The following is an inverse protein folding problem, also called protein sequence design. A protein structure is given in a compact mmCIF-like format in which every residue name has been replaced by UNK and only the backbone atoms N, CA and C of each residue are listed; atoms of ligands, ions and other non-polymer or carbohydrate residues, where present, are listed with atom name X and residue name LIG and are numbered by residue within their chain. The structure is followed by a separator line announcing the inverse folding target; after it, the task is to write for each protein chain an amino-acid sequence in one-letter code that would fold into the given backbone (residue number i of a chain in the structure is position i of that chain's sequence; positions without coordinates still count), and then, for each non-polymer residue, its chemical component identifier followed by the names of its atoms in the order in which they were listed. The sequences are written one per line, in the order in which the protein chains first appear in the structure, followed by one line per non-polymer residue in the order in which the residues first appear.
data_IF_539961587326
#
_entry.id   IF_539961587326
#
_cell.length_a   1.000
_cell.length_b   1.000
_cell.length_c   1.000
_cell.angle_alpha   90.00
_cell.angle_beta   90.00
_cell.angle_gamma   90.00
#
_symmetry.space_group_name_H-M   'P 1'
#
loop_
_entity.id
_entity.type
_entity.pdbx_description
1 polymer ?
#
# COMPACT_ATOMS: atom_id res chain seq x y z
N UNK A 1 -15.29 22.79 -13.69
CA UNK A 1 -15.01 21.40 -13.37
C UNK A 1 -14.47 20.02 -14.42
N UNK A 2 -14.86 20.24 -15.36
CA UNK A 2 -14.11 19.36 -16.29
C UNK A 2 -12.37 20.02 -17.37
N UNK A 3 -12.80 21.66 -17.23
CA UNK A 3 -11.43 22.06 -17.17
C UNK A 3 -10.13 21.47 -16.35
N UNK A 4 -10.69 21.73 -15.01
CA UNK A 4 -9.79 21.71 -13.69
C UNK A 4 -9.26 19.98 -13.88
N UNK A 5 -10.43 18.72 -14.12
CA UNK A 5 -9.89 17.29 -14.23
C UNK A 5 -9.00 17.42 -15.44
N UNK A 6 -9.49 17.80 -16.36
CA UNK A 6 -8.82 17.45 -17.66
C UNK A 6 -7.18 18.44 -17.45
N UNK A 7 -7.15 18.81 -16.69
CA UNK A 7 -5.75 19.93 -16.17
C UNK A 7 -5.13 19.11 -15.32
N UNK A 8 -5.78 18.31 -14.52
CA UNK A 8 -4.93 17.32 -13.06
C UNK A 8 -4.61 16.32 -14.08
N UNK A 9 -5.67 15.17 -15.22
CA UNK A 9 -5.26 14.16 -15.67
C UNK A 9 -3.85 14.63 -16.49
N UNK A 10 -3.99 15.73 -17.19
CA UNK A 10 -2.69 16.58 -18.11
C UNK A 10 -1.33 16.04 -17.09
N UNK A 11 -2.02 16.72 -16.32
CA UNK A 11 -0.17 16.77 -14.77
C UNK A 11 0.04 15.67 -14.34
N UNK A 12 -0.53 14.56 -14.66
CA UNK A 12 -0.15 13.05 -14.56
C UNK A 12 0.92 12.60 -15.35
N UNK A 13 1.16 13.25 -16.62
CA UNK A 13 2.16 12.65 -17.77
C UNK A 13 3.22 13.20 -17.51
N UNK A 14 3.51 14.30 -16.85
CA UNK A 14 4.94 14.90 -16.23
C UNK A 14 5.22 14.54 -15.08
N UNK A 15 4.33 14.41 -14.28
CA UNK A 15 4.98 13.81 -12.58
C UNK A 15 5.01 12.59 -12.95
N UNK A 16 4.33 11.30 -14.00
CA UNK A 16 5.27 9.70 -14.48
C UNK A 16 6.69 9.94 -14.92
N UNK A 17 6.45 10.82 -15.89
CA UNK A 17 7.86 11.23 -16.45
C UNK A 17 8.89 11.73 -15.32
N UNK A 18 8.80 12.54 -14.82
CA UNK A 18 9.92 12.75 -14.25
C UNK A 18 10.05 11.69 -12.62
N UNK A 19 9.18 10.82 -12.43
CA UNK A 19 9.29 9.78 -11.66
C UNK A 19 9.90 8.83 -12.13
N UNK A 20 9.84 8.40 -13.53
CA UNK A 20 10.06 7.30 -14.10
C UNK A 20 12.07 7.68 -14.65
N UNK A 21 11.87 8.70 -14.79
CA UNK A 21 13.42 9.31 -15.00
C UNK A 21 14.09 9.53 -14.17
N UNK A 22 13.85 9.54 -12.73
CA UNK A 22 14.36 9.64 -11.10
C UNK A 22 14.61 8.26 -10.85
N UNK A 23 13.75 7.24 -10.67
CA UNK A 23 13.88 6.14 -10.94
C UNK A 23 14.68 5.63 -11.70
N UNK A 24 14.67 5.39 -12.59
CA UNK A 24 15.43 5.08 -14.14
C UNK A 24 17.48 5.76 -13.83
N UNK A 25 17.20 7.10 -13.21
CA UNK A 25 18.89 7.44 -13.46
C UNK A 25 19.39 6.72 -11.62
N UNK A 26 18.30 6.51 -10.38
CA UNK A 26 18.80 5.82 -9.46
C UNK A 26 19.43 4.62 -9.29
N UNK A 27 18.75 3.52 -10.66
CA UNK A 27 18.98 2.59 -10.80
C UNK A 27 20.32 2.59 -11.38
N UNK A 28 20.78 3.26 -12.41
CA UNK A 28 22.15 3.23 -13.10
C UNK A 28 22.99 3.15 -12.36
N UNK A 29 23.40 3.77 -10.93
CA UNK A 29 23.89 4.13 -9.74
C UNK A 29 24.21 3.04 -9.08
N UNK A 30 23.32 1.90 -9.20
CA UNK A 30 23.20 0.75 -8.39
C UNK A 30 24.34 0.13 -8.49
N UNK A 31 25.58 -0.17 -8.06
CA UNK A 31 26.00 -1.02 -8.79
C UNK A 31 25.85 -2.79 -7.97
N UNK A 32 26.45 -3.51 -9.42
CA UNK A 32 26.32 -4.83 -9.18
C UNK A 32 25.44 -4.99 -10.29
N UNK A 33 24.56 -4.66 -11.81
CA UNK A 33 23.25 -4.48 -11.88
C UNK A 33 23.12 -6.23 -12.29
N UNK A 34 22.61 -6.86 -13.27
CA UNK A 34 21.85 -8.06 -14.11
C UNK A 34 22.94 -8.61 -14.36
N UNK A 35 23.94 -7.70 -15.09
CA UNK A 35 24.91 -8.41 -16.35
C UNK A 35 25.95 -8.66 -15.23
N UNK A 36 26.51 -8.03 -14.08
CA UNK A 36 27.74 -8.36 -12.97
C UNK A 36 26.68 -9.23 -12.05
N UNK A 37 25.81 -9.73 -11.96
CA UNK A 37 25.16 -10.77 -11.10
C UNK A 37 25.01 -12.46 -11.92
N UNK A 38 24.91 -12.07 -13.36
CA UNK A 38 25.57 -13.18 -14.35
C UNK A 38 26.66 -13.40 -14.46
N UNK A 39 27.81 -12.75 -14.47
CA UNK A 39 29.12 -12.91 -14.20
C UNK A 39 29.55 -13.41 -12.99
N UNK A 40 29.19 -12.67 -12.08
CA UNK A 40 29.78 -13.00 -10.68
C UNK A 40 28.80 -14.40 -10.27
N UNK A 41 27.58 -15.08 -10.96
CA UNK A 41 27.31 -16.46 -10.60
C UNK A 41 28.08 -17.39 -11.52
N UNK A 42 28.45 -16.81 -12.80
CA UNK A 42 29.33 -18.31 -13.46
C UNK A 42 30.74 -18.11 -12.81
N UNK A 43 31.10 -16.96 -12.53
CA UNK A 43 32.20 -17.36 -11.91
C UNK A 43 32.71 -18.30 -10.96
N UNK A 44 31.55 -18.16 -9.92
CA UNK A 44 31.08 -18.74 -9.07
C UNK A 44 30.83 -20.46 -8.86
N UNK A 45 30.27 -21.03 -9.93
CA UNK A 45 29.91 -21.81 -10.62
C UNK A 45 31.22 -22.47 -11.35
N UNK A 46 31.96 -21.91 -12.24
CA UNK A 46 33.52 -22.40 -12.40
C UNK A 46 34.25 -22.35 -11.59
N UNK A 47 34.78 -21.61 -10.62
CA UNK A 47 35.49 -21.84 -9.48
C UNK A 47 34.85 -23.44 -8.30
N UNK A 48 34.14 -23.45 -8.07
CA UNK A 48 33.22 -24.50 -7.64
C UNK A 48 33.87 -26.27 -8.47
N UNK A 49 34.07 -25.70 -10.07
CA UNK A 49 34.35 -27.37 -10.61
C UNK A 49 35.92 -26.83 -11.15
N UNK A 50 36.69 -28.37 -10.63
CA UNK A 50 38.12 -28.48 -11.10
C UNK A 50 37.90 -28.14 -12.78
N UNK A 51 38.52 -27.41 -13.20
CA UNK A 51 38.58 -27.09 -14.54
C UNK A 51 37.55 -25.98 -15.37
N UNK A 52 36.93 -25.49 -14.28
CA UNK A 52 35.46 -24.63 -14.58
C UNK A 52 36.40 -22.98 -15.01
N UNK A 53 35.80 -22.34 -16.39
CA UNK A 53 36.29 -21.18 -16.98
C UNK A 53 35.31 -20.48 -16.73
N UNK A 54 36.20 -19.50 -15.94
CA UNK A 54 35.24 -17.97 -16.05
C UNK A 54 34.91 -17.64 -17.70
N UNK A 55 33.96 -16.63 -17.25
CA UNK A 55 33.34 -15.81 -18.58
C UNK A 55 34.64 -15.26 -19.27
N UNK A 56 34.65 -15.16 -20.39
CA UNK A 56 35.49 -14.47 -21.15
C UNK A 56 35.17 -13.00 -21.66
N UNK A 57 35.84 -12.05 -21.90
CA UNK A 57 35.60 -11.16 -22.05
C UNK A 57 34.19 -10.39 -23.70
N UNK A 58 34.69 -11.90 -24.39
CA UNK A 58 33.89 -11.52 -25.58
C UNK A 58 32.06 -11.82 -25.27
N UNK A 59 32.22 -12.88 -24.30
CA UNK A 59 30.77 -13.34 -23.69
C UNK A 59 30.01 -12.32 -22.91
N UNK A 60 31.30 -11.59 -21.64
CA UNK A 60 30.84 -10.34 -20.94
C UNK A 60 30.38 -9.18 -22.19
N UNK A 61 30.64 -9.07 -23.46
CA UNK A 61 30.52 -8.34 -24.32
C UNK A 61 28.99 -8.28 -24.80
N UNK A 62 28.62 -10.08 -25.19
CA UNK A 62 27.58 -10.24 -25.60
C UNK A 62 26.47 -10.17 -24.78
N UNK A 63 26.85 -10.90 -23.47
CA UNK A 63 25.93 -10.19 -22.27
C UNK A 63 25.18 -8.77 -21.94
N UNK A 64 26.06 -7.77 -22.41
CA UNK A 64 25.91 -6.46 -22.16
C UNK A 64 25.42 -5.82 -23.16
N UNK A 65 25.48 -6.37 -24.53
CA UNK A 65 24.68 -5.68 -25.82
C UNK A 65 23.28 -7.42 -25.41
N UNK A 66 23.01 -8.01 -24.56
CA UNK A 66 21.29 -8.45 -25.08
C UNK A 66 21.19 -7.92 -24.17
N UNK A 67 21.41 -7.18 -22.80
CA UNK A 67 20.20 -6.88 -21.92
C UNK A 67 20.93 -5.34 -22.58
N UNK A 68 21.05 -4.75 -23.41
CA UNK A 68 20.98 -3.23 -23.72
C UNK A 68 22.36 -2.77 -23.26
N UNK A 69 23.21 -2.77 -22.17
CA UNK A 69 23.96 -1.83 -21.82
C UNK A 69 25.57 -1.53 -22.49
N UNK A 70 25.35 -1.92 -23.36
CA UNK A 70 25.94 -1.30 -24.46
C UNK A 70 25.89 -0.12 -25.32
N UNK A 71 24.30 0.30 -24.97
CA UNK A 71 24.10 1.96 -25.34
C UNK A 71 23.93 2.90 -24.15
N UNK A 72 24.21 4.27 -24.39
CA UNK A 72 24.08 5.07 -24.09
C UNK A 72 22.52 5.07 -22.41
N UNK A 73 22.66 5.68 -21.74
CA UNK A 73 21.59 5.58 -20.47
C UNK A 73 20.28 6.50 -21.09
N UNK A 74 20.77 7.01 -21.54
CA UNK A 74 19.58 8.13 -22.20
C UNK A 74 18.55 7.11 -23.75
N UNK A 75 19.44 6.47 -23.95
CA UNK A 75 19.21 5.66 -24.91
C UNK A 75 18.00 4.62 -25.33
N UNK A 76 18.94 3.95 -23.75
CA UNK A 76 18.45 3.12 -22.68
C UNK A 76 16.87 3.25 -22.10
N UNK A 77 17.25 4.60 -21.89
CA UNK A 77 15.46 5.22 -20.91
C UNK A 77 14.74 5.48 -21.76
N UNK A 78 14.70 5.99 -23.28
CA UNK A 78 14.03 6.52 -24.22
C UNK A 78 13.22 5.05 -24.69
N UNK A 79 14.21 4.02 -24.82
CA UNK A 79 13.53 2.95 -25.40
C UNK A 79 12.47 1.61 -24.09
N UNK A 80 13.05 2.00 -23.09
CA UNK A 80 12.27 1.31 -21.87
C UNK A 80 10.71 2.37 -21.80
N UNK A 81 10.98 3.22 -21.99
CA UNK A 81 9.73 4.38 -21.76
C UNK A 81 8.80 3.90 -23.09
N UNK A 82 9.09 3.87 -24.40
CA UNK A 82 8.63 3.33 -25.24
C UNK A 82 7.81 2.12 -25.15
N UNK A 83 8.39 1.15 -24.83
CA UNK A 83 8.00 -0.25 -24.65
C UNK A 83 7.34 -0.28 -23.45
N UNK A 84 7.40 0.61 -22.23
CA UNK A 84 6.34 0.57 -21.26
C UNK A 84 5.00 1.42 -21.52
N UNK A 85 5.23 2.34 -22.53
CA UNK A 85 3.41 3.18 -23.03
C UNK A 85 3.01 2.15 -23.96
N UNK A 86 3.67 0.85 -24.33
CA UNK A 86 3.02 0.16 -25.26
C UNK A 86 2.80 -1.31 -24.37
N UNK A 87 2.84 -1.29 -22.48
CA UNK A 87 2.23 -2.16 -21.86
C UNK A 87 3.88 -3.18 -21.98
N UNK A 88 4.60 -2.93 -22.66
CA UNK A 88 5.73 -3.97 -22.39
C UNK A 88 7.12 -3.50 -21.29
N UNK A 89 6.55 -3.90 -19.52
CA UNK A 89 7.52 -3.85 -18.80
C UNK A 89 8.77 -4.12 -18.88
N UNK A 90 9.06 -5.26 -19.82
CA UNK A 90 10.54 -6.15 -20.34
C UNK A 90 10.19 -7.56 -19.57
N UNK A 91 10.70 -8.42 -19.07
CA UNK A 91 10.75 -9.50 -17.95
C UNK A 91 11.47 -9.52 -16.97
N UNK A 92 11.32 -10.02 -16.12
CA UNK A 92 11.78 -10.40 -14.95
C UNK A 92 13.52 -10.98 -14.86
N UNK A 93 14.29 -10.51 -14.66
CA UNK A 93 15.33 -11.54 -13.90
C UNK A 93 15.58 -12.75 -13.44
N UNK A 94 14.75 -12.31 -12.20
CA UNK A 94 14.32 -13.22 -10.87
C UNK A 94 13.45 -14.32 -11.29
N UNK A 95 12.44 -13.79 -11.83
CA UNK A 95 11.06 -14.80 -11.76
C UNK A 95 11.02 -15.33 -13.53
N UNK A 96 11.71 -14.50 -14.08
CA UNK A 96 11.54 -14.99 -15.67
C UNK A 96 10.56 -15.45 -16.48
N UNK A 97 9.83 -14.17 -16.10
CA UNK A 97 8.68 -13.98 -17.05
C UNK A 97 8.43 -12.61 -16.99
N UNK A 98 6.56 -12.03 -18.17
CA UNK A 98 7.27 -11.05 -18.22
C UNK A 98 6.48 -10.04 -16.57
N UNK A 99 7.32 -8.44 -16.52
CA UNK A 99 7.11 -8.15 -15.23
C UNK A 99 5.60 -7.84 -15.22
N UNK A 100 4.65 -7.39 -15.89
CA UNK A 100 3.48 -7.49 -15.42
C UNK A 100 2.57 -8.11 -14.95
N UNK A 101 3.10 -9.90 -15.60
CA UNK A 101 2.42 -10.85 -15.40
C UNK A 101 3.01 -11.28 -13.75
N UNK A 102 4.32 -11.48 -13.36
CA UNK A 102 4.50 -11.24 -11.82
C UNK A 102 3.72 -10.41 -11.04
N UNK A 103 3.44 -8.76 -11.38
CA UNK A 103 3.17 -7.86 -10.67
C UNK A 103 1.54 -8.01 -10.41
N UNK A 104 0.79 -8.89 -11.71
CA UNK A 104 -0.56 -9.07 -11.68
C UNK A 104 -1.05 -10.27 -10.59
N UNK A 105 -0.40 -10.95 -10.64
CA UNK A 105 -0.10 -12.22 -9.95
C UNK A 105 -0.19 -11.79 -8.57
N UNK A 106 0.66 -10.88 -7.90
CA UNK A 106 0.64 -10.71 -6.15
C UNK A 106 -0.48 -9.46 -6.35
N UNK A 107 -0.57 -8.38 -6.90
CA UNK A 107 -1.69 -7.57 -6.72
C UNK A 107 -3.09 -8.24 -6.19
N UNK A 108 -3.70 -9.15 -6.24
CA UNK A 108 -4.77 -9.26 -5.69
C UNK A 108 -4.21 -9.71 -4.12
N UNK A 109 -3.52 -10.21 -3.75
CA UNK A 109 -3.34 -10.27 -2.28
C UNK A 109 -3.00 -9.11 -1.61
N UNK A 110 -2.62 -8.15 -2.04
CA UNK A 110 -1.88 -6.79 -1.63
C UNK A 110 -3.34 -6.03 -1.75
N UNK A 111 -4.02 -5.88 -2.88
CA UNK A 111 -5.50 -5.62 -3.14
C UNK A 111 -6.11 -6.22 -1.88
N UNK A 112 -6.48 -7.34 -1.72
CA UNK A 112 -7.14 -7.45 -0.30
C UNK A 112 -7.35 -6.85 0.94
N UNK A 113 -5.68 -7.10 1.32
CA UNK A 113 -5.25 -6.44 2.38
C UNK A 113 -5.84 -5.24 2.52
N UNK A 114 -5.17 -4.08 1.58
CA UNK A 114 -5.68 -2.82 1.63
C UNK A 114 -7.02 -2.67 1.63
N UNK A 115 -7.42 -3.35 0.84
CA UNK A 115 -9.40 -2.53 0.51
C UNK A 115 -9.79 -2.69 2.18
N UNK A 116 -9.71 -4.50 2.24
CA UNK A 116 -10.00 -5.10 4.26
C UNK A 116 -9.87 -3.73 5.04
N UNK A 117 -8.03 -3.63 5.34
CA UNK A 117 -8.27 -3.36 6.17
C UNK A 117 -8.49 -1.32 6.17
N UNK A 118 -8.94 -0.87 4.83
CA UNK A 118 -9.47 0.16 4.82
C UNK A 118 -10.57 0.49 5.46
N UNK A 119 -11.20 -0.30 4.43
CA UNK A 119 -12.86 -0.65 4.82
C UNK A 119 -13.12 -0.38 6.22
N UNK A 120 -12.76 -1.63 6.87
CA UNK A 120 -12.83 -1.64 8.19
C UNK A 120 -11.96 -0.76 9.46
N UNK A 121 -11.09 0.08 8.84
CA UNK A 121 -10.14 1.21 9.26
C UNK A 121 -11.72 2.36 9.39
N UNK A 122 -12.46 2.79 8.27
CA UNK A 122 -13.53 3.89 7.82
C UNK A 122 -14.55 3.25 9.06
N UNK A 123 -15.14 2.05 8.55
CA UNK A 123 -16.25 1.46 9.08
C UNK A 123 -15.95 1.92 10.83
N UNK A 124 -14.96 1.29 11.23
CA UNK A 124 -14.60 1.39 13.03
C UNK A 124 -14.89 2.77 13.81
N UNK A 125 -13.63 3.64 12.91
CA UNK A 125 -12.93 5.28 13.12
C UNK A 125 -14.06 5.92 13.15
N UNK A 126 -15.30 6.27 12.24
CA UNK A 126 -16.15 7.43 11.57
C UNK A 126 -16.72 7.35 13.14
N UNK A 127 -17.74 5.69 13.48
CA UNK A 127 -18.45 6.47 14.92
C UNK A 127 -17.80 6.08 16.08
N UNK A 128 -16.85 5.47 16.24
CA UNK A 128 -15.55 5.80 17.17
C UNK A 128 -15.35 7.37 17.72
N UNK A 129 -14.56 8.10 16.77
CA UNK A 129 -14.45 9.20 16.37
C UNK A 129 -15.71 10.04 16.76
N UNK A 130 -16.74 10.06 16.26
CA UNK A 130 -18.25 11.12 16.70
C UNK A 130 -18.39 10.78 18.43
N UNK A 131 -18.43 9.34 18.34
CA UNK A 131 -18.77 9.09 20.36
C UNK A 131 -17.66 9.62 21.12
N UNK A 132 -16.67 10.07 20.88
CA UNK A 132 -15.56 10.44 21.20
C UNK A 132 -15.65 12.14 21.74
N UNK A 133 -16.02 12.62 20.32
CA UNK A 133 -16.33 13.99 20.58
C UNK A 133 -17.40 14.35 21.17
N UNK A 134 -18.57 13.96 21.61
CA UNK A 134 -19.47 13.43 22.16
C UNK A 134 -19.50 13.29 23.91
N UNK A 135 -18.47 12.14 24.19
CA UNK A 135 -18.03 12.55 25.54
C UNK A 135 -16.35 13.14 25.39
N UNK A 136 -16.29 14.14 24.94
CA UNK A 136 -14.92 14.70 25.03
C UNK A 136 -14.30 15.18 26.61
N UNK A 137 -13.45 14.94 26.86
CA UNK A 137 -12.90 15.45 28.12
C UNK A 137 -13.39 14.34 29.33
N UNK A 138 -14.05 13.36 28.48
CA UNK A 138 -13.94 12.38 29.82
C UNK A 138 -13.17 11.61 30.25
N UNK A 139 -13.22 10.09 30.96
CA UNK A 139 -12.37 9.50 31.56
C UNK A 139 -11.95 8.78 30.22
N UNK A 140 -13.34 7.96 29.53
CA UNK A 140 -13.11 7.37 28.76
C UNK A 140 -12.72 7.60 27.39
N UNK A 141 -12.31 9.19 27.19
CA UNK A 141 -12.48 9.79 26.15
C UNK A 141 -10.55 9.82 25.94
N UNK A 142 -10.41 9.61 27.14
CA UNK A 142 -8.55 10.32 27.67
C UNK A 142 -8.28 8.90 27.43
N UNK A 143 -8.61 7.73 28.51
CA UNK A 143 -8.17 6.48 28.08
C UNK A 143 -8.20 5.65 27.03
N UNK A 144 -9.39 5.98 25.88
CA UNK A 144 -9.11 5.66 24.59
C UNK A 144 -8.13 6.28 23.87
N UNK A 145 -8.00 7.38 24.23
CA UNK A 145 -7.09 8.16 23.37
C UNK A 145 -5.83 8.13 23.64
N UNK A 146 -5.49 7.50 24.70
CA UNK A 146 -4.24 6.48 24.86
C UNK A 146 -3.89 5.62 23.93
N UNK A 147 -4.85 4.40 24.37
CA UNK A 147 -4.83 3.14 24.01
C UNK A 147 -4.60 3.56 22.31
N UNK A 148 -5.19 4.39 21.81
CA UNK A 148 -5.07 4.55 20.11
C UNK A 148 -4.08 5.06 19.64
N UNK A 149 -3.37 6.46 20.41
CA UNK A 149 -1.98 6.72 20.22
C UNK A 149 -1.19 6.02 20.47
N UNK A 150 -1.38 4.98 21.76
CA UNK A 150 -0.12 4.14 21.66
C UNK A 150 -0.18 2.92 20.71
N UNK A 151 -1.24 2.77 20.29
CA UNK A 151 -1.56 1.80 19.09
C UNK A 151 -0.72 2.60 17.37
N UNK A 152 -0.81 3.52 17.10
CA UNK A 152 -0.37 4.60 16.65
C UNK A 152 0.87 4.65 16.40
N UNK A 153 1.77 4.86 17.89
CA UNK A 153 3.28 5.11 17.61
C UNK A 153 3.91 3.46 17.61
N UNK A 154 3.60 2.66 17.65
CA UNK A 154 3.94 1.26 17.09
C UNK A 154 4.10 0.93 15.87
N UNK A 155 4.90 0.71 15.29
CA UNK A 155 4.90 0.16 14.19
C UNK A 155 4.29 -1.18 14.31
N UNK A 156 3.02 -1.26 12.70
CA UNK A 156 2.30 -2.34 12.57
C UNK A 156 2.79 -4.01 12.61
N UNK A 157 4.22 -3.98 11.70
CA UNK A 157 5.04 -5.17 11.42
C UNK A 157 5.92 -5.34 12.73
N UNK A 158 6.04 -4.99 14.26
CA UNK A 158 6.69 -4.65 15.07
C UNK A 158 5.36 -5.25 16.05
N UNK A 159 4.16 -4.84 16.09
CA UNK A 159 2.86 -5.48 16.37
C UNK A 159 2.48 -6.95 16.37
N UNK A 160 3.04 -6.80 14.78
CA UNK A 160 2.59 -8.05 14.29
C UNK A 160 3.63 -9.47 14.60
N UNK A 161 4.80 -9.23 15.11
CA UNK A 161 5.97 -10.00 15.47
C UNK A 161 5.45 -10.47 17.32
N UNK A 162 4.89 -9.18 17.88
CA UNK A 162 4.51 -9.54 19.12
C UNK A 162 3.89 -10.07 18.89
N UNK A 163 2.51 -10.20 18.49
CA UNK A 163 0.90 -11.13 18.20
C UNK A 163 1.29 -12.60 17.81
N UNK A 164 2.30 -12.51 16.97
CA UNK A 164 2.67 -14.24 16.36
C UNK A 164 3.41 -14.69 17.43
N UNK A 165 4.00 -13.78 18.38
CA UNK A 165 5.05 -14.64 19.65
C UNK A 165 3.94 -15.35 20.32
N UNK A 166 3.03 -14.29 20.76
CA UNK A 166 2.14 -14.61 21.82
C UNK A 166 0.63 -15.26 21.21
N UNK A 167 0.42 -15.44 20.26
CA UNK A 167 -1.30 -15.58 19.77
C UNK A 167 -0.77 -17.15 18.68
N UNK A 168 0.49 -17.43 18.15
CA UNK A 168 0.62 -18.33 16.71
C UNK A 168 1.63 -18.87 17.20
N UNK A 169 2.72 -18.77 17.97
CA UNK A 169 3.97 -19.71 17.67
C UNK A 169 4.08 -20.67 18.44
N UNK A 170 3.29 -21.80 19.44
CA UNK A 170 3.00 -22.57 20.17
C UNK A 170 3.39 -22.05 21.61
N UNK A 171 4.52 -21.00 21.85
CA UNK A 171 5.09 -20.63 23.73
C UNK A 171 4.35 -20.54 23.73
N UNK A 172 3.03 -19.87 24.08
CA UNK A 172 2.22 -19.62 24.77
C UNK A 172 0.89 -19.95 24.72
N UNK A 173 0.10 -19.31 23.22
CA UNK A 173 -0.93 -19.72 22.71
C UNK A 173 -1.14 -20.11 21.27
N UNK A 174 -1.61 -20.97 20.98
CA UNK A 174 -1.90 -21.57 19.27
C UNK A 174 -2.82 -20.95 18.81
N UNK A 175 -3.42 -19.83 19.11
CA UNK A 175 -4.86 -19.43 18.14
C UNK A 175 -4.83 -19.17 16.74
N UNK A 176 -3.77 -18.63 16.31
CA UNK A 176 -3.63 -18.02 14.74
C UNK A 176 -2.67 -18.67 14.53
N UNK A 177 -2.69 -19.20 12.85
CA UNK A 177 -1.36 -19.22 11.91
C UNK A 177 -0.34 -18.69 12.15
N UNK A 178 0.60 -18.99 11.75
CA UNK A 178 2.07 -18.45 11.91
C UNK A 178 2.07 -17.74 10.41
N UNK A 179 1.57 -17.94 9.29
CA UNK A 179 2.08 -17.43 8.38
C UNK A 179 1.02 -17.97 7.24
N UNK A 180 1.67 -17.27 5.92
CA UNK A 180 0.61 -17.75 4.56
C UNK A 180 -1.00 -17.11 4.70
N UNK A 181 -1.27 -17.28 3.92
CA UNK A 181 -2.63 -17.02 3.54
C UNK A 181 -4.10 -18.37 3.70
N UNK A 182 -3.31 -19.07 3.79
CA UNK A 182 -4.20 -20.12 3.60
C UNK A 182 -3.25 -21.18 4.06
N UNK A 183 -3.58 -22.53 4.97
CA UNK A 183 -3.03 -23.40 5.62
C UNK A 183 -2.76 -24.87 4.73
N UNK A 184 -1.46 -25.75 4.71
CA UNK A 184 -1.21 -26.66 3.77
C UNK A 184 -2.11 -27.36 3.23
N UNK A 185 -2.93 -27.73 3.95
CA UNK A 185 -3.98 -28.58 3.53
C UNK A 185 -5.25 -28.38 3.42
N UNK A 186 -5.05 -26.72 2.56
CA UNK A 186 -6.54 -25.94 2.12
C UNK A 186 -7.51 -26.85 0.49
N UNK A 187 -6.67 -27.20 0.11
CA UNK A 187 -6.91 -28.09 -0.91
C UNK A 187 -8.00 -28.81 -0.80
N UNK A 188 -7.55 -29.61 0.59
CA UNK A 188 -8.31 -31.01 1.02
C UNK A 188 -9.75 -30.29 1.65
N UNK A 189 -10.11 -29.14 2.08
CA UNK A 189 -10.64 -28.98 2.85
C UNK A 189 -12.39 -28.75 1.95
N UNK A 190 -13.18 -28.61 2.97
CA UNK A 190 -14.58 -28.55 2.67
C UNK A 190 -15.01 -26.71 1.87
N UNK A 191 -15.22 -26.33 1.08
CA UNK A 191 -16.03 -25.05 0.80
C UNK A 191 -15.89 -24.31 1.86
N UNK A 192 -16.97 -24.29 2.53
CA UNK A 192 -16.99 -23.82 4.59
C UNK A 192 -15.37 -23.76 5.25
N UNK A 193 -14.92 -24.64 5.42
CA UNK A 193 -14.11 -25.02 5.62
C UNK A 193 -12.30 -23.95 5.45
N UNK A 194 -12.29 -23.87 4.20
CA UNK A 194 -11.79 -23.06 3.08
C UNK A 194 -12.32 -21.51 3.62
N UNK A 195 -13.19 -21.02 3.55
CA UNK A 195 -13.43 -19.97 3.86
C UNK A 195 -13.35 -19.03 5.23
N UNK A 196 -13.44 -20.28 6.17
CA UNK A 196 -13.26 -20.19 7.42
C UNK A 196 -11.36 -20.42 8.20
N UNK A 197 -10.51 -21.44 6.93
CA UNK A 197 -9.30 -21.04 7.12
C UNK A 197 -8.55 -19.75 6.50
N UNK A 198 -9.16 -19.33 5.28
CA UNK A 198 -8.74 -18.20 4.99
C UNK A 198 -9.25 -16.97 5.75
N UNK A 199 -10.12 -16.80 5.96
CA UNK A 199 -10.35 -15.59 7.06
C UNK A 199 -9.43 -15.63 8.58
N UNK A 200 -9.13 -16.60 9.17
CA UNK A 200 -8.24 -17.40 9.86
C UNK A 200 -6.99 -16.66 9.73
N UNK A 201 -5.97 -17.08 8.94
CA UNK A 201 -5.01 -16.68 8.46
C UNK A 201 -4.91 -15.38 8.47
N UNK A 202 -6.14 -14.40 7.96
CA UNK A 202 -6.20 -12.90 7.94
C UNK A 202 -6.33 -12.05 9.06
N UNK A 203 -6.58 -12.68 10.13
CA UNK A 203 -7.35 -11.63 11.37
C UNK A 203 -5.93 -10.82 11.58
N UNK A 204 -5.21 -11.39 12.04
CA UNK A 204 -3.54 -11.05 12.30
C UNK A 204 -3.14 -9.69 11.45
N UNK A 205 -3.04 -10.14 10.52
CA UNK A 205 -2.29 -9.29 9.04
C UNK A 205 -3.37 -8.26 9.36
N UNK A 206 -4.68 -8.25 8.72
CA UNK A 206 -5.31 -7.19 8.65
C UNK A 206 -5.60 -5.98 9.92
N UNK A 207 -5.16 -6.66 11.26
CA UNK A 207 -5.20 -6.44 12.68
C UNK A 207 -3.80 -5.35 12.30
N UNK A 208 -3.21 -5.66 11.82
CA UNK A 208 -1.95 -5.02 11.76
C UNK A 208 -1.86 -4.15 10.81
N UNK A 209 -2.35 -3.86 9.41
CA UNK A 209 -2.38 -3.28 8.58
C UNK A 209 -3.66 -2.40 8.64
N UNK A 210 -4.43 -2.23 9.27
CA UNK A 210 -5.64 -1.86 9.97
C UNK A 210 -4.95 -0.38 11.22
N UNK A 211 -3.84 -1.05 12.30
CA UNK A 211 -3.81 -0.03 13.38
C UNK A 211 -3.25 1.11 13.27
N UNK A 212 -2.66 1.63 12.31
CA UNK A 212 -1.95 3.19 11.82
C UNK A 212 -2.88 3.48 11.24
N UNK A 213 -3.95 3.60 10.36
CA UNK A 213 -4.85 4.09 9.71
C UNK A 213 -6.53 4.65 10.32
N UNK A 214 -6.67 3.37 11.42
CA UNK A 214 -7.35 3.49 12.34
C UNK A 214 -7.31 4.74 13.32
N UNK A 215 -6.12 4.44 14.22
CA UNK A 215 -5.58 5.83 15.18
C UNK A 215 -5.51 7.21 14.59
N UNK A 216 -5.35 7.50 13.06
CA UNK A 216 -5.64 8.99 12.35
C UNK A 216 -6.65 9.15 12.53
N UNK A 217 -7.57 8.25 11.47
CA UNK A 217 -8.95 8.32 10.96
C UNK A 217 -9.98 8.78 12.01
N UNK A 218 -9.36 8.24 13.55
CA UNK A 218 -9.84 8.48 14.73
C UNK A 218 -10.00 9.65 15.28
N UNK A 219 -8.63 9.87 15.20
CA UNK A 219 -8.49 11.58 16.16
C UNK A 219 -8.80 12.58 14.86
N UNK A 220 -9.00 12.51 13.87
CA UNK A 220 -9.58 13.11 12.65
C UNK A 220 -10.77 13.66 12.97
N UNK A 221 -11.98 12.43 12.44
CA UNK A 221 -13.11 12.07 12.99
C UNK A 221 -13.62 12.96 14.21
N UNK A 222 -13.30 13.04 15.34
CA UNK A 222 -13.30 13.27 16.28
C UNK A 222 -13.36 14.82 16.51
N UNK A 223 -11.60 15.41 15.91
CA UNK A 223 -12.01 16.78 15.98
C UNK A 223 -12.45 17.41 15.07
N UNK A 224 -12.74 16.51 13.76
CA UNK A 224 -13.90 17.55 13.07
C UNK A 224 -15.28 17.81 13.71
N UNK A 225 -15.74 16.49 14.27
CA UNK A 225 -16.94 16.73 14.94
C UNK A 225 -16.90 17.62 16.07
N UNK A 226 -15.89 17.74 16.99
CA UNK A 226 -15.85 18.98 17.88
C UNK A 226 -16.07 19.68 17.23
N UNK A 227 -15.16 20.54 16.46
CA UNK A 227 -15.21 21.41 15.35
C UNK A 227 -16.73 21.91 15.27
N UNK A 228 -17.79 21.12 14.63
CA UNK A 228 -18.88 21.46 14.70
C UNK A 228 -19.76 21.71 15.35
N UNK A 229 -19.38 21.22 16.63
CA UNK A 229 -20.15 21.12 17.84
C UNK A 229 -20.17 22.78 18.50
N UNK A 230 -19.02 22.96 17.86
CA UNK A 230 -18.89 24.73 18.33
C UNK A 230 -19.64 25.67 17.52
N UNK A 231 -20.22 24.60 16.59
CA UNK A 231 -20.54 26.07 15.53
C UNK A 231 -22.20 26.61 16.14
N UNK A 232 -22.61 27.77 15.72
CA UNK A 232 -24.09 28.11 16.35
C UNK A 232 -25.43 27.33 16.04
N UNK A 233 -24.96 27.17 14.77
CA UNK A 233 -26.22 26.07 14.10
C UNK A 233 -26.30 24.94 15.07
N UNK A 234 -25.52 24.33 15.67
CA UNK A 234 -25.75 23.27 16.80
C UNK A 234 -26.32 23.93 17.84
N UNK A 235 -25.93 24.41 18.50
CA UNK A 235 -26.57 25.56 19.46
C UNK A 235 -28.19 26.13 19.34
N UNK A 236 -28.11 26.75 17.90
CA UNK A 236 -29.84 26.43 17.43
C UNK A 236 -30.51 25.40 17.63
N UNK A 237 -30.08 24.14 16.94
CA UNK A 237 -30.50 22.83 16.84
C UNK A 237 -30.98 22.35 18.53
N UNK A 238 -30.29 22.68 19.32
CA UNK A 238 -30.39 22.13 20.71
C UNK A 238 -31.34 22.98 21.31
N UNK A 239 -31.22 24.37 21.00
CA UNK A 239 -32.11 25.24 21.67
C UNK A 239 -33.90 24.99 21.15
N UNK A 240 -34.01 24.21 19.75
CA UNK A 240 -35.01 23.50 19.30
C UNK A 240 -35.74 22.37 20.08
N UNK A 241 -34.65 21.90 20.80
CA UNK A 241 -35.34 20.47 21.74
C UNK A 241 -34.69 19.55 21.60
N UNK A 242 -33.34 19.53 20.36
CA UNK A 242 -32.81 18.55 19.33
C UNK A 242 -31.89 17.74 21.16
N UNK A 243 -31.92 16.41 21.30
CA UNK A 243 -30.74 16.20 22.35
C UNK A 243 -29.38 15.81 21.27
N UNK A 244 -28.42 16.13 22.09
CA UNK A 244 -26.60 15.96 21.80
C UNK A 244 -26.73 15.48 20.36
N UNK A 245 -26.87 14.22 20.85
CA UNK A 245 -26.99 12.56 19.97
C UNK A 245 -27.90 12.89 18.58
N UNK A 246 -29.14 13.73 18.74
CA UNK A 246 -29.53 14.19 17.31
C UNK A 246 -29.32 15.51 16.23
N UNK A 247 -28.50 16.14 17.37
CA UNK A 247 -27.98 17.20 16.55
C UNK A 247 -27.29 17.09 16.25
N UNK A 248 -25.91 15.86 16.99
CA UNK A 248 -24.90 15.66 15.98
C UNK A 248 -25.33 14.92 14.92
N UNK A 249 -26.00 13.53 14.62
CA UNK A 249 -26.02 12.60 13.61
C UNK A 249 -26.89 13.29 12.34
N UNK A 250 -27.72 14.16 12.60
CA UNK A 250 -28.32 14.81 11.92
C UNK A 250 -28.00 16.12 11.20
N UNK A 251 -27.32 17.03 11.79
CA UNK A 251 -26.78 18.15 11.48
C UNK A 251 -25.12 18.47 11.46
N UNK A 252 -24.12 17.88 12.48
CA UNK A 252 -23.08 17.98 12.54
C UNK A 252 -22.03 16.63 11.52
N UNK A 253 -22.59 15.88 11.77
CA UNK A 253 -21.88 14.28 11.24
C UNK A 253 -21.91 14.49 9.77
N UNK A 254 -22.68 15.16 8.93
CA UNK A 254 -22.54 15.47 7.52
C UNK A 254 -21.08 16.35 7.22
N UNK A 255 -21.19 17.34 7.47
CA UNK A 255 -20.02 18.24 8.05
C UNK A 255 -18.78 17.69 8.34
N UNK A 256 -18.89 16.87 9.03
CA UNK A 256 -17.76 16.79 10.10
C UNK A 256 -16.98 15.10 9.01
N UNK A 257 -17.87 14.92 7.95
CA UNK A 257 -17.46 13.98 7.32
C UNK A 257 -16.34 14.35 6.03
N UNK A 258 -16.93 15.69 5.68
CA UNK A 258 -15.93 16.13 4.83
C UNK A 258 -14.24 16.20 4.64
N UNK A 259 -13.37 16.13 5.59
CA UNK A 259 -12.44 16.10 5.89
C UNK A 259 -11.94 14.33 5.56
N UNK A 260 -12.87 13.66 6.39
CA UNK A 260 -12.32 12.38 5.72
C UNK A 260 -12.90 11.74 5.21
N UNK A 261 -13.53 12.41 3.85
CA UNK A 261 -14.35 12.36 2.58
C UNK A 261 -12.77 12.27 1.08
N UNK A 262 -12.34 13.23 1.66
CA UNK A 262 -10.95 13.78 0.98
C UNK A 262 -10.11 12.69 1.24
N UNK A 263 -9.83 11.90 2.21
CA UNK A 263 -8.95 11.05 2.26
C UNK A 263 -9.40 9.57 1.29
N UNK A 264 -10.67 9.63 0.59
CA UNK A 264 -11.34 8.37 0.63
C UNK A 264 -10.02 7.73 -0.94
N UNK A 265 -9.89 8.72 -1.70
CA UNK A 265 -9.14 8.54 -2.84
C UNK A 265 -7.50 7.69 -2.21
N UNK A 266 -7.37 8.04 -1.26
CA UNK A 266 -5.92 6.86 -0.69
C UNK A 266 -5.81 5.77 -0.56
N UNK A 267 -7.36 5.13 -0.77
CA UNK A 267 -7.38 3.61 -1.11
C UNK A 267 -6.38 2.89 -1.76
N UNK A 268 -6.20 4.27 -3.49
CA UNK A 268 -5.57 3.42 -4.28
C UNK A 268 -3.88 3.22 -4.10
N UNK A 269 -3.70 4.30 -3.07
CA UNK A 269 -2.25 4.28 -2.54
C UNK A 269 -2.16 3.19 -1.31
N UNK A 270 -2.77 3.10 -0.72
CA UNK A 270 -2.88 1.50 0.12
C UNK A 270 -2.89 0.18 -0.19
N UNK A 271 -3.57 0.41 -1.29
CA UNK A 271 -3.77 -0.67 -2.33
C UNK A 271 -2.22 -1.41 -2.71
N UNK A 272 -1.79 -0.23 -3.34
CA UNK A 272 -0.64 -0.39 -3.99
C UNK A 272 0.99 0.04 -2.94
N UNK A 273 0.89 0.50 -2.13
CA UNK A 273 1.99 0.75 -1.29
C UNK A 273 2.06 -0.08 0.31
N UNK A 274 1.83 -1.48 -0.24
CA UNK A 274 1.69 -2.43 0.79
C UNK A 274 2.93 -2.45 1.68
N UNK A 275 2.14 -2.43 2.97
CA UNK A 275 3.39 -2.63 4.21
C UNK A 275 4.22 -3.92 4.24
N UNK A 276 5.02 -3.78 3.46
CA UNK A 276 6.09 -4.77 2.61
C UNK A 276 6.50 -5.68 4.33
N UNK A 277 7.31 -5.02 5.35
CA UNK A 277 7.20 -5.49 6.30
C UNK A 277 6.33 -6.31 7.42
N UNK A 278 4.83 -6.17 7.25
CA UNK A 278 3.85 -7.10 7.04
C UNK A 278 3.95 -7.94 6.34
N UNK A 279 3.92 -7.83 5.41
CA UNK A 279 4.16 -8.54 4.13
C UNK A 279 4.94 -10.22 4.86
N UNK A 280 6.07 -9.27 4.97
CA UNK A 280 7.17 -10.42 5.09
C UNK A 280 7.12 -11.20 7.09
N UNK A 281 6.44 -10.23 7.71
CA UNK A 281 6.65 -11.16 8.89
C UNK A 281 5.66 -12.74 9.24
N UNK A 282 4.20 -11.82 7.96
CA UNK A 282 3.31 -12.69 7.72
C UNK A 282 3.37 -14.00 7.04
N UNK A 283 4.72 -13.94 5.99
CA UNK A 283 5.16 -14.71 4.85
C UNK A 283 4.00 -14.67 3.76
N UNK A 284 3.06 -13.29 3.75
CA UNK A 284 2.24 -13.00 2.40
C UNK A 284 2.99 -12.45 1.16
N UNK A 285 2.83 -13.72 0.47
CA UNK A 285 3.62 -13.06 -1.42
C UNK A 285 2.38 -12.22 -2.29
N UNK A 286 2.63 -10.56 -1.38
CA UNK A 286 2.01 -9.44 -1.91
C UNK A 286 3.09 -8.65 -2.67
N UNK A 287 2.25 -7.74 -3.12
CA UNK A 287 3.32 -6.74 -3.68
C UNK A 287 4.36 -5.82 -3.19
N UNK A 288 4.22 -6.10 -1.78
CA UNK A 288 5.73 -5.03 -0.79
C UNK A 288 6.43 -6.47 -0.66
N UNK A 289 6.26 -7.71 -0.60
CA UNK A 289 7.41 -8.66 -0.42
C UNK A 289 8.07 -8.96 -1.96
N UNK A 290 6.91 -8.51 -2.88
CA UNK A 290 7.91 -8.60 -4.72
C UNK A 290 8.77 -8.09 -4.61
N UNK A 291 8.54 -6.45 -4.04
CA UNK A 291 9.44 -5.04 -4.18
C UNK A 291 10.39 -5.20 -3.86
N UNK A 292 10.19 -5.92 -2.22
CA UNK A 292 11.80 -6.14 -1.62
C UNK A 292 12.58 -7.25 -1.94
N UNK A 293 12.12 -8.58 -2.64
CA UNK A 293 12.68 -9.30 -3.30
C UNK A 293 13.33 -8.63 -5.05
N UNK A 294 12.50 -8.14 -5.38
CA UNK A 294 12.84 -7.66 -7.11
C UNK A 294 14.45 -6.75 -6.38
N UNK A 295 14.05 -5.41 -5.36
CA UNK A 295 15.12 -4.91 -5.00
C UNK A 295 16.95 -5.50 -4.32
N UNK A 296 16.30 -6.83 -3.80
CA UNK A 296 17.68 -7.50 -3.17
C UNK A 296 18.21 -8.01 -4.49
N UNK A 297 17.51 -8.63 -4.87
CA UNK A 297 17.04 -9.81 -6.31
C UNK A 297 18.09 -8.78 -7.64
N UNK A 298 17.84 -7.30 -7.05
CA UNK A 298 18.12 -6.47 -8.43
C UNK A 298 17.57 -6.49 -9.54
N UNK A 299 16.36 -7.37 -9.48
CA UNK A 299 15.04 -7.01 -10.77
C UNK A 299 14.82 -5.76 -10.59
N UNK A 300 15.32 -4.85 -11.71
CA UNK A 300 15.17 -3.28 -11.93
C UNK A 300 14.48 -3.29 -12.75
N UNK A 301 13.50 -4.19 -13.60
CA UNK A 301 12.39 -4.31 -14.14
C UNK A 301 11.38 -4.07 -13.38
N UNK A 302 11.14 -4.93 -12.46
CA UNK A 302 9.86 -5.57 -11.91
C UNK A 302 10.24 -4.01 -10.94
N UNK A 303 11.13 -3.66 -10.15
CA UNK A 303 11.03 -2.40 -9.37
C UNK A 303 10.75 -0.93 -10.27
N UNK A 304 10.98 -1.22 -11.20
CA UNK A 304 10.71 0.09 -11.75
C UNK A 304 9.06 -0.33 -12.26
N UNK A 305 8.82 -1.42 -13.03
CA UNK A 305 7.64 -1.35 -13.36
C UNK A 305 6.89 -1.43 -11.97
N UNK A 306 6.78 -1.51 -10.95
CA UNK A 306 6.04 -1.68 -9.44
C UNK A 306 5.98 0.22 -9.11
N UNK A 307 7.07 0.63 -9.43
CA UNK A 307 7.18 2.13 -8.74
C UNK A 307 6.28 3.22 -9.84
N UNK A 308 6.32 2.71 -10.79
CA UNK A 308 5.65 3.64 -12.09
C UNK A 308 4.17 3.24 -12.26
N UNK A 309 3.59 1.94 -11.68
CA UNK A 309 2.32 1.84 -11.77
C UNK A 309 1.84 1.76 -9.99
N UNK A 310 2.39 2.06 -9.47
CA UNK A 310 2.13 2.96 -8.16
C UNK A 310 1.69 3.75 -8.01
N UNK A 311 2.92 4.64 -9.01
CA UNK A 311 3.13 6.41 -9.06
C UNK A 311 1.41 6.42 -9.81
N UNK A 312 1.40 5.56 -10.86
CA UNK A 312 -0.10 5.57 -11.58
C UNK A 312 -1.41 5.93 -10.92
N UNK A 313 -1.31 4.70 -9.99
CA UNK A 313 -2.51 4.58 -9.22
C UNK A 313 -2.79 5.27 -7.80
N UNK A 314 -2.02 6.00 -7.27
CA UNK A 314 -1.41 7.12 -6.82
C UNK A 314 -2.25 8.89 -6.90
N UNK A 315 -1.98 8.64 -8.48
CA UNK A 315 -2.00 9.75 -9.42
C UNK A 315 -4.05 9.78 -9.31
N UNK A 316 -4.25 8.26 -10.04
CA UNK A 316 -5.72 8.39 -9.70
C UNK A 316 -6.59 8.11 -8.71
N UNK A 317 -6.08 8.00 -7.74
CA UNK A 317 -6.88 7.62 -6.74
C UNK A 317 -7.06 9.52 -5.91
N UNK A 318 -5.64 10.17 -6.41
CA UNK A 318 -5.86 11.65 -5.94
C UNK A 318 -6.96 12.40 -6.44
N UNK A 319 -7.12 11.82 -7.91
CA UNK A 319 -8.22 12.57 -9.00
C UNK A 319 -9.40 11.92 -8.55
N UNK A 320 -9.38 10.84 -8.09
CA UNK A 320 -11.24 10.25 -7.54
C UNK A 320 -11.01 10.85 -6.29
N UNK A 321 -10.53 11.22 -4.98
CA UNK A 321 -10.40 12.23 -3.94
C UNK A 321 -11.21 13.29 -4.17
N UNK A 322 -10.36 13.93 -5.31
CA UNK A 322 -11.13 15.01 -6.04
C UNK A 322 -12.38 15.12 -6.40
N UNK A 323 -12.98 14.41 -7.31
CA UNK A 323 -13.81 13.86 -7.56
C UNK A 323 -14.94 13.97 -6.52
N UNK A 324 -15.04 13.18 -5.15
CA UNK A 324 -15.68 12.61 -3.91
C UNK A 324 -15.88 14.30 -3.33
N UNK A 325 -14.64 15.10 -3.07
CA UNK A 325 -14.86 16.00 -2.51
C UNK A 325 -15.97 17.06 -2.75
N UNK A 326 -15.85 17.11 -4.69
CA UNK A 326 -17.14 17.69 -5.07
C UNK A 326 -18.53 16.93 -4.88
N UNK A 327 -18.51 16.10 -4.66
CA UNK A 327 -19.76 15.74 -4.73
C UNK A 327 -20.24 15.57 -3.20
N UNK A 328 -19.07 15.34 -2.28
CA UNK A 328 -19.68 15.89 -0.90
C UNK A 328 -19.94 17.39 -0.58
N UNK A 329 -19.41 17.92 -0.88
CA UNK A 329 -19.36 19.71 -0.84
C UNK A 329 -19.54 20.32 -1.63
N UNK A 330 -21.14 20.11 -2.68
CA UNK A 330 -21.10 21.13 -3.64
C UNK A 330 -20.87 22.46 -3.94
N UNK A 331 -20.43 23.49 -2.47
CA UNK A 331 -19.59 24.70 -2.37
C UNK A 331 -18.65 24.90 -3.22
N UNK A 332 -17.63 23.98 -2.98
CA UNK A 332 -16.10 24.00 -3.73
C UNK A 332 -16.41 23.80 -5.58
N UNK A 333 -15.79 25.21 -5.67
CA UNK A 333 -15.73 25.28 -7.33
C UNK A 333 -14.54 25.10 -7.44
N UNK A 334 -13.74 24.40 -8.08
CA UNK A 334 -12.64 24.61 -8.98
C UNK A 334 -12.63 25.20 -10.10
N UNK A 335 -12.48 26.37 -10.00
CA UNK A 335 -11.99 27.40 -10.97
C UNK A 335 -10.79 27.51 -11.46
#
# INVERSE_FOLDING_TARGET
MTAYLVRRLLLIVPTLLGISLVCFALVQFVPGGPVEQIIAKVNAAAAAHPGGRGISPEEIANIQAYFGFDKPAYVRYFTWLGNMLRGDFGNSYVYQQPVLDVIVSKMPISLFFGLVSYVLAYAVSIPLGVKKAMSHGSLSDSVSSAVIFAGYVLPGYAVGIVLLIFFAGGTYLSWFPLGNIVSDNFESLSPFDKVLDFLHHMVLPVFCYLIGEFAMLTLLMKNSTLEELGKDYMRTAMAKGLSLRQAVWRQAFRNALIPIATGVGSIFAVMFTSALLIERVFDIDGMGLLMWNSMIGRDYNVVLGIIVLSSLFVALGRLLSDIIYVVVDPRIRFD
#
